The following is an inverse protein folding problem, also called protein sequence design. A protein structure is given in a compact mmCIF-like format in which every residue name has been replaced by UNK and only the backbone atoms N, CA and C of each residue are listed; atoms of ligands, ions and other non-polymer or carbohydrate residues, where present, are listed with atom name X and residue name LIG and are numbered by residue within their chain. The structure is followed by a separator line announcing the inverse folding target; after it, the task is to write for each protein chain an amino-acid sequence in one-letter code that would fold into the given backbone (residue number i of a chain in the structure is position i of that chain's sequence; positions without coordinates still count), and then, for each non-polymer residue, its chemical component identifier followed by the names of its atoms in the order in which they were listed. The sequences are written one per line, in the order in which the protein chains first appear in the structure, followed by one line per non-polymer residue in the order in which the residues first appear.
data_IF_870563986715
#
_entry.id   IF_870563986715
#
_cell.length_a   1.000
_cell.length_b   1.000
_cell.length_c   1.000
_cell.angle_alpha   90.00
_cell.angle_beta   90.00
_cell.angle_gamma   90.00
#
_symmetry.space_group_name_H-M   'P 1'
#
loop_
_entity.id
_entity.type
_entity.pdbx_description
1 polymer ?
#
# COMPACT_ATOMS: atom_id res chain seq x y z
N UNK A 1 -57.56 -47.92 51.10
CA UNK A 1 -58.05 -47.08 51.57
C UNK A 1 -57.56 -46.37 52.28
N UNK A 2 -57.82 -44.70 52.42
CA UNK A 2 -56.71 -43.46 52.74
C UNK A 2 -57.48 -43.34 54.11
N UNK A 3 -56.25 -42.83 55.08
CA UNK A 3 -56.06 -41.75 55.95
C UNK A 3 -54.58 -41.65 57.17
N UNK A 4 -53.93 -40.58 56.80
CA UNK A 4 -54.14 -39.03 57.73
C UNK A 4 -54.65 -39.18 58.75
N UNK A 5 -53.35 -38.74 59.61
CA UNK A 5 -53.36 -38.20 60.85
C UNK A 5 -52.74 -36.82 60.78
N UNK A 6 -53.16 -35.72 60.48
CA UNK A 6 -52.40 -34.47 60.97
C UNK A 6 -52.24 -34.00 62.16
N UNK A 7 -51.29 -33.34 62.67
CA UNK A 7 -51.49 -32.33 64.57
C UNK A 7 -50.96 -31.54 63.56
N UNK A 8 -52.09 -30.25 64.20
CA UNK A 8 -52.19 -28.26 63.72
C UNK A 8 -51.24 -27.87 64.73
N UNK A 9 -51.09 -26.44 64.52
CA UNK A 9 -51.28 -25.12 65.09
C UNK A 9 -50.10 -25.12 66.44
N UNK A 10 -49.84 -24.26 67.12
CA UNK A 10 -49.94 -22.66 65.91
C UNK A 10 -48.65 -22.03 67.34
N UNK A 11 -47.84 -20.95 66.68
CA UNK A 11 -47.07 -19.90 67.02
C UNK A 11 -46.20 -18.80 66.25
N UNK A 12 -47.60 -17.95 65.56
CA UNK A 12 -47.11 -16.86 64.82
C UNK A 12 -47.46 -15.47 65.60
N UNK A 13 -46.19 -14.80 65.84
CA UNK A 13 -46.05 -13.24 65.52
C UNK A 13 -44.90 -13.00 66.14
N UNK A 14 -44.20 -12.05 65.27
CA UNK A 14 -43.18 -10.82 64.70
C UNK A 14 -42.13 -10.34 65.76
N UNK A 15 -41.04 -10.23 65.37
CA UNK A 15 -40.16 -9.27 65.42
C UNK A 15 -39.39 -8.79 64.01
N UNK A 16 -39.73 -8.06 63.29
CA UNK A 16 -39.38 -7.08 62.23
C UNK A 16 -37.60 -6.80 62.55
N UNK A 17 -36.80 -7.32 61.68
CA UNK A 17 -35.53 -6.21 61.05
C UNK A 17 -35.05 -6.21 59.73
N UNK A 18 -35.27 -5.71 58.86
CA UNK A 18 -35.66 -5.47 57.40
C UNK A 18 -34.40 -5.67 56.85
N UNK A 19 -34.24 -5.86 55.43
CA UNK A 19 -32.87 -5.48 54.47
C UNK A 19 -31.78 -5.29 54.75
N UNK A 20 -30.64 -5.94 54.18
CA UNK A 20 -30.03 -5.27 53.08
C UNK A 20 -29.09 -7.03 52.16
N UNK A 21 -29.67 -6.75 50.91
CA UNK A 21 -29.35 -7.87 49.70
C UNK A 21 -28.43 -8.08 49.23
N UNK A 22 -27.31 -8.79 48.38
CA UNK A 22 -28.40 -9.91 48.19
C UNK A 22 -27.43 -11.31 47.82
N UNK A 23 -28.25 -12.61 47.60
CA UNK A 23 -27.05 -12.87 46.13
C UNK A 23 -27.44 -12.83 45.09
N UNK A 24 -25.27 -12.83 45.01
CA UNK A 24 -25.54 -12.38 43.60
C UNK A 24 -25.30 -14.10 42.59
N UNK A 25 -25.95 -14.27 41.29
CA UNK A 25 -25.68 -15.14 40.54
C UNK A 25 -24.25 -14.41 40.10
N UNK A 26 -23.08 -14.93 39.92
CA UNK A 26 -22.12 -15.02 38.73
C UNK A 26 -22.79 -15.00 37.10
N UNK A 27 -23.60 -14.14 37.18
CA UNK A 27 -23.72 -13.42 35.58
C UNK A 27 -22.14 -13.90 34.35
N UNK A 28 -22.58 -14.94 34.03
CA UNK A 28 -21.72 -15.30 33.27
C UNK A 28 -21.73 -14.23 31.59
N UNK A 29 -20.88 -13.64 31.60
CA UNK A 29 -20.56 -12.30 30.70
C UNK A 29 -20.34 -12.49 29.36
N UNK A 30 -21.41 -13.55 28.79
CA UNK A 30 -21.77 -13.36 27.11
C UNK A 30 -21.91 -12.23 26.78
N UNK A 31 -19.94 -11.85 26.05
CA UNK A 31 -20.25 -10.90 25.04
C UNK A 31 -19.40 -9.54 25.70
N UNK A 32 -18.95 -9.44 26.79
CA UNK A 32 -18.24 -8.23 27.63
C UNK A 32 -16.36 -8.52 26.88
N UNK A 33 -16.16 -9.45 26.52
CA UNK A 33 -14.78 -9.62 25.65
C UNK A 33 -14.87 -10.07 24.18
N UNK A 34 -13.22 -9.70 24.04
CA UNK A 34 -13.24 -9.65 22.46
C UNK A 34 -12.02 -10.79 22.46
N UNK A 35 -11.59 -11.22 20.77
CA UNK A 35 -10.66 -11.87 20.87
C UNK A 35 -9.79 -11.21 19.68
N UNK A 36 -8.87 -10.56 19.40
CA UNK A 36 -8.37 -10.09 18.26
C UNK A 36 -7.17 -10.99 17.91
N UNK A 37 -7.13 -11.37 16.91
CA UNK A 37 -6.42 -11.83 15.80
C UNK A 37 -5.27 -11.32 15.48
N UNK A 38 -3.76 -11.84 15.16
CA UNK A 38 -3.09 -11.28 14.26
C UNK A 38 -2.37 -12.61 13.72
N UNK A 39 -1.84 -12.13 12.35
CA UNK A 39 -1.00 -13.46 11.41
C UNK A 39 -0.27 -12.74 10.72
N UNK A 40 1.42 -13.58 10.64
CA UNK A 40 2.32 -12.92 10.03
C UNK A 40 2.14 -13.68 8.45
N UNK A 41 0.66 -14.32 7.80
CA UNK A 41 0.52 -14.33 6.56
C UNK A 41 0.27 -13.97 5.59
N UNK A 42 0.22 -13.89 4.20
CA UNK A 42 -0.27 -14.99 3.64
C UNK A 42 1.68 -15.53 3.66
N UNK A 43 1.47 -17.17 3.39
CA UNK A 43 2.72 -18.13 3.29
C UNK A 43 2.88 -18.94 2.20
N UNK A 44 4.15 -18.95 2.04
CA UNK A 44 4.62 -20.12 0.81
C UNK A 44 4.79 -21.55 1.90
N UNK A 45 4.17 -22.46 0.88
CA UNK A 45 3.82 -24.01 1.12
C UNK A 45 5.58 -24.64 2.04
N UNK A 46 4.82 -24.81 2.99
CA UNK A 46 6.21 -25.50 3.35
C UNK A 46 7.17 -24.43 4.72
N UNK A 47 6.36 -22.42 4.78
CA UNK A 47 7.73 -21.99 5.44
C UNK A 47 6.28 -22.10 6.60
N UNK A 48 6.90 -21.56 8.07
CA UNK A 48 5.87 -21.31 8.97
C UNK A 48 5.36 -20.11 9.22
N UNK A 49 4.56 -19.99 9.67
CA UNK A 49 3.32 -19.07 9.81
C UNK A 49 3.38 -18.82 11.40
N UNK A 50 2.67 -17.57 12.34
CA UNK A 50 2.80 -17.35 13.15
C UNK A 50 1.22 -16.82 13.39
N UNK A 51 0.38 -16.89 14.26
CA UNK A 51 -0.61 -16.73 14.72
C UNK A 51 -1.09 -16.81 16.26
N UNK A 52 -1.31 -15.23 16.49
CA UNK A 52 -1.52 -14.52 17.74
C UNK A 52 -3.27 -14.02 17.98
N UNK A 53 -3.20 -14.84 19.12
CA UNK A 53 -4.66 -14.37 20.07
C UNK A 53 -4.24 -13.49 20.82
N UNK A 54 -5.13 -12.33 21.00
CA UNK A 54 -5.15 -11.89 22.49
C UNK A 54 -6.27 -11.32 22.99
N UNK A 55 -6.70 -11.37 23.99
CA UNK A 55 -7.81 -11.31 24.91
C UNK A 55 -8.29 -9.77 24.99
N UNK A 56 -9.94 -9.42 24.71
CA UNK A 56 -9.28 -7.72 24.91
C UNK A 56 -10.46 -7.57 25.83
N UNK A 57 -10.95 -6.22 26.57
CA UNK A 57 -12.06 -5.97 26.93
C UNK A 57 -12.60 -5.06 26.07
N UNK A 58 -14.19 -5.16 25.83
CA UNK A 58 -14.78 -4.38 24.72
C UNK A 58 -14.72 -2.67 25.53
N UNK A 59 -14.98 -1.83 24.77
CA UNK A 59 -14.73 -0.26 25.28
C UNK A 59 -15.91 0.09 26.40
N UNK A 60 -16.72 -0.68 26.69
CA UNK A 60 -18.10 0.09 27.51
C UNK A 60 -18.20 -1.14 28.68
N UNK A 61 -16.63 -2.21 29.19
CA UNK A 61 -16.70 -2.79 30.08
C UNK A 61 -15.59 -2.44 31.11
N UNK A 62 -15.85 -1.36 32.45
CA UNK A 62 -15.10 -1.19 33.44
C UNK A 62 -14.79 -2.60 34.26
N UNK A 63 -14.19 -3.44 33.73
CA UNK A 63 -13.76 -4.98 34.28
C UNK A 63 -12.41 -4.86 34.12
N UNK A 64 -11.47 -4.66 35.02
CA UNK A 64 -9.77 -5.15 34.76
C UNK A 64 -9.58 -6.64 34.21
N UNK A 65 -9.42 -7.07 33.55
CA UNK A 65 -8.77 -8.40 33.35
C UNK A 65 -8.22 -8.80 34.65
N UNK A 66 -7.79 -9.90 35.15
CA UNK A 66 -7.26 -10.16 36.13
C UNK A 66 -6.07 -11.03 34.79
N UNK A 67 -4.39 -10.68 35.21
CA UNK A 67 -3.53 -10.83 34.66
C UNK A 67 -2.80 -11.58 35.24
N UNK A 68 -3.61 -12.89 35.36
CA UNK A 68 -3.02 -14.00 35.62
C UNK A 68 -3.42 -14.82 34.40
N UNK A 69 -2.07 -15.66 34.12
CA UNK A 69 -2.30 -16.38 32.90
C UNK A 69 -3.08 -17.80 33.41
N UNK A 70 -3.18 -18.49 34.71
CA UNK A 70 -3.97 -19.63 35.04
C UNK A 70 -5.82 -19.37 34.87
N UNK A 71 -5.94 -18.37 34.30
CA UNK A 71 -7.63 -17.74 34.53
C UNK A 71 -8.31 -18.77 32.90
N UNK A 72 -7.21 -18.20 32.49
CA UNK A 72 -7.93 -18.26 30.78
C UNK A 72 -7.60 -19.45 30.04
N UNK A 73 -7.96 -20.52 29.04
CA UNK A 73 -7.79 -21.27 28.09
C UNK A 73 -7.69 -21.11 26.99
N UNK A 74 -6.81 -21.27 25.63
CA UNK A 74 -6.95 -20.93 24.69
C UNK A 74 -7.23 -22.19 23.83
N UNK A 75 -8.27 -22.37 23.11
CA UNK A 75 -8.82 -23.62 22.25
C UNK A 75 -8.69 -23.21 20.67
N UNK A 76 -7.94 -23.97 20.14
CA UNK A 76 -7.78 -23.69 18.72
C UNK A 76 -7.74 -24.79 17.58
N UNK A 77 -9.01 -24.38 16.69
CA UNK A 77 -8.80 -25.26 15.72
C UNK A 77 -7.83 -24.67 14.81
N UNK A 78 -7.11 -25.36 14.14
CA UNK A 78 -6.35 -25.46 13.22
C UNK A 78 -5.76 -26.18 11.80
N UNK A 79 -6.55 -27.48 12.30
CA UNK A 79 -6.20 -28.46 11.09
C UNK A 79 -7.14 -28.10 9.68
N UNK A 80 -6.19 -28.50 8.83
CA UNK A 80 -5.54 -29.73 8.57
C UNK A 80 -3.87 -29.18 8.71
N UNK A 81 -4.14 -27.99 9.29
CA UNK A 81 -2.34 -27.47 8.96
C UNK A 81 -1.68 -27.85 10.22
N UNK A 82 -0.76 -28.18 10.26
CA UNK A 82 0.48 -29.06 11.03
C UNK A 82 0.99 -27.63 12.23
N UNK A 83 1.06 -28.21 13.55
CA UNK A 83 1.30 -27.09 15.04
C UNK A 83 2.49 -27.56 15.38
N UNK A 84 3.34 -26.69 14.96
CA UNK A 84 5.24 -26.79 15.38
C UNK A 84 5.21 -26.33 16.57
N UNK A 85 4.69 -25.15 17.06
CA UNK A 85 4.75 -24.58 18.12
C UNK A 85 3.35 -23.80 19.09
N UNK A 86 3.23 -23.91 20.20
CA UNK A 86 2.40 -23.27 20.94
C UNK A 86 2.92 -22.17 22.01
N UNK A 87 2.38 -21.25 22.23
CA UNK A 87 3.40 -20.68 23.50
C UNK A 87 1.86 -19.69 24.49
N UNK A 88 1.69 -19.50 25.14
CA UNK A 88 0.23 -19.10 26.00
C UNK A 88 1.39 -18.11 27.25
N UNK A 89 0.71 -16.82 26.88
CA UNK A 89 1.39 -15.51 27.84
C UNK A 89 -0.14 -14.72 28.58
N UNK A 90 -0.59 -14.86 29.85
CA UNK A 90 -1.50 -14.32 30.16
C UNK A 90 -2.35 -14.07 29.66
N UNK A 91 -2.62 -12.92 28.45
CA UNK A 91 -4.07 -12.65 27.91
C UNK A 91 -4.08 -13.15 26.74
N UNK A 92 -2.73 -13.57 26.16
CA UNK A 92 -2.75 -13.87 25.18
C UNK A 92 -1.84 -15.40 24.39
N UNK A 93 -2.09 -16.11 23.54
CA UNK A 93 -1.71 -17.47 23.04
C UNK A 93 -1.11 -17.17 21.54
N UNK A 94 0.27 -17.90 21.34
CA UNK A 94 0.29 -18.04 20.32
C UNK A 94 0.20 -19.53 19.22
N UNK A 95 0.06 -19.50 18.31
CA UNK A 95 0.63 -21.05 17.49
C UNK A 95 1.11 -20.55 16.63
N UNK A 96 2.36 -21.75 16.44
CA UNK A 96 2.66 -22.01 14.83
C UNK A 96 2.32 -22.63 14.24
N UNK A 97 2.41 -22.42 12.90
CA UNK A 97 1.67 -23.42 11.60
C UNK A 97 2.40 -23.46 10.44
N UNK A 98 2.47 -24.82 9.91
CA UNK A 98 2.66 -25.01 8.87
C UNK A 98 1.99 -25.36 7.74
N UNK A 99 1.64 -25.11 6.55
CA UNK A 99 0.72 -25.76 5.33
C UNK A 99 1.60 -26.35 4.58
N UNK A 100 1.39 -27.64 4.44
CA UNK A 100 2.01 -28.60 3.46
C UNK A 100 1.28 -28.54 1.65
N UNK A 101 0.31 -28.12 1.59
CA UNK A 101 -0.49 -28.07 0.44
C UNK A 101 -1.50 -26.55 0.40
N UNK A 102 -1.17 -26.20 -0.71
CA UNK A 102 -1.89 -24.80 -1.57
C UNK A 102 -3.24 -24.74 -0.77
N UNK A 103 -3.78 -23.67 -0.08
CA UNK A 103 -5.06 -23.42 -0.08
C UNK A 103 -5.57 -22.24 0.80
N UNK A 104 -6.68 -21.71 1.28
CA UNK A 104 -6.82 -21.18 2.26
C UNK A 104 -7.95 -21.99 3.16
N UNK A 105 -6.79 -21.51 4.55
CA UNK A 105 -7.11 -22.73 6.06
C UNK A 105 -7.70 -21.74 6.79
N UNK A 106 -9.17 -22.02 6.96
CA UNK A 106 -9.86 -21.05 8.18
C UNK A 106 -9.21 -21.72 9.67
N UNK A 107 -8.57 -20.61 10.37
CA UNK A 107 -8.07 -21.07 11.84
C UNK A 107 -8.93 -20.27 12.47
N UNK A 108 -9.77 -21.09 13.90
CA UNK A 108 -10.51 -20.68 14.92
C UNK A 108 -10.07 -20.57 16.10
N UNK A 109 -10.00 -19.94 17.21
CA UNK A 109 -9.52 -19.65 18.45
C UNK A 109 -10.73 -19.19 19.46
N UNK A 110 -11.08 -20.03 20.22
CA UNK A 110 -11.73 -19.24 21.42
C UNK A 110 -11.29 -20.00 23.08
N UNK A 111 -11.86 -19.14 23.77
CA UNK A 111 -11.42 -19.18 25.46
C UNK A 111 -12.55 -19.78 25.97
N UNK A 112 -11.73 -19.99 27.15
CA UNK A 112 -12.98 -20.83 28.34
C UNK A 112 -11.86 -20.14 29.27
N UNK A 113 -12.71 -19.94 30.37
CA UNK A 113 -12.09 -19.88 31.82
C UNK A 113 -11.83 -21.01 32.59
N UNK A 114 -10.67 -21.18 32.99
CA UNK A 114 -10.13 -22.79 33.81
C UNK A 114 -11.20 -23.43 34.61
N UNK A 115 -12.13 -23.18 35.43
CA UNK A 115 -12.85 -23.77 36.13
C UNK A 115 -14.25 -24.08 35.30
N UNK A 116 -14.53 -24.26 34.35
CA UNK A 116 -16.05 -24.48 33.84
C UNK A 116 -15.57 -24.99 32.19
N UNK A 117 -16.01 -26.47 32.63
CA UNK A 117 -15.94 -27.48 31.50
C UNK A 117 -17.03 -27.18 30.56
N UNK A 118 -18.40 -26.84 31.36
CA UNK A 118 -19.70 -26.72 30.48
C UNK A 118 -19.86 -25.07 29.96
N UNK A 119 -19.08 -23.73 30.02
CA UNK A 119 -19.37 -22.91 30.06
C UNK A 119 -19.21 -22.67 28.48
N UNK A 120 -20.21 -21.71 28.18
CA UNK A 120 -20.38 -21.04 26.60
C UNK A 120 -18.95 -20.48 26.92
N UNK A 121 -17.93 -20.32 25.57
CA UNK A 121 -16.80 -19.42 24.96
C UNK A 121 -16.87 -17.65 25.67
N UNK A 122 -15.67 -17.54 26.22
CA UNK A 122 -16.08 -16.28 26.35
C UNK A 122 -15.78 -15.35 25.63
N UNK A 123 -14.96 -15.54 24.17
CA UNK A 123 -15.25 -14.90 23.34
C UNK A 123 -14.53 -15.86 21.97
N UNK A 124 -14.91 -15.39 20.94
CA UNK A 124 -13.81 -16.79 19.83
C UNK A 124 -14.04 -15.95 18.56
N UNK A 125 -13.20 -15.64 17.62
CA UNK A 125 -12.54 -15.32 16.40
C UNK A 125 -12.05 -16.46 15.93
N UNK A 126 -11.97 -16.04 14.46
CA UNK A 126 -11.44 -16.98 13.47
C UNK A 126 -10.73 -15.94 12.26
N UNK A 127 -9.61 -16.54 11.46
CA UNK A 127 -9.03 -15.99 9.94
C UNK A 127 -8.89 -17.03 8.79
N UNK A 128 -8.90 -16.37 7.97
CA UNK A 128 -8.58 -17.58 6.73
C UNK A 128 -6.85 -17.33 6.12
N UNK A 129 -6.13 -17.97 6.72
CA UNK A 129 -4.67 -18.05 6.25
C UNK A 129 -4.23 -18.98 5.26
N UNK A 130 -4.14 -17.73 4.33
CA UNK A 130 -3.55 -18.16 2.20
C UNK A 130 -2.20 -18.99 2.29
N UNK A 131 -2.25 -20.31 2.08
CA UNK A 131 -1.03 -20.83 1.84
C UNK A 131 -0.44 -21.32 0.46
N UNK A 132 0.41 -20.04 0.12
CA UNK A 132 0.67 -20.32 -1.58
C UNK A 132 1.41 -21.33 -2.20
N UNK A 133 1.11 -22.01 -3.32
CA UNK A 133 2.53 -23.22 -4.03
C UNK A 133 3.84 -21.82 -4.25
N UNK A 134 3.47 -20.97 -4.78
CA UNK A 134 4.51 -19.75 -5.27
C UNK A 134 4.88 -18.76 -4.09
N UNK A 135 5.92 -18.46 -4.46
CA UNK A 135 7.02 -17.64 -3.51
C UNK A 135 5.75 -16.28 -3.33
N UNK A 136 5.34 -15.62 -2.11
CA UNK A 136 5.04 -14.59 -1.45
C UNK A 136 5.76 -13.52 -1.18
N UNK A 137 5.42 -12.23 -1.58
CA UNK A 137 6.28 -11.01 -1.94
C UNK A 137 5.54 -10.23 -2.51
N UNK A 138 6.55 -8.74 -2.39
CA UNK A 138 5.60 -7.62 -3.25
C UNK A 138 6.93 -6.53 -3.83
N UNK A 139 6.71 -6.24 -5.31
CA UNK A 139 7.43 -5.48 -5.93
C UNK A 139 6.77 -4.50 -5.95
N UNK A 140 8.42 -3.40 -5.32
CA UNK A 140 8.09 -1.87 -5.25
C UNK A 140 9.02 -1.07 -5.83
N UNK A 141 8.23 -0.07 -6.14
CA UNK A 141 8.59 0.47 -7.71
C UNK A 141 9.02 2.07 -6.80
N UNK A 142 10.31 2.14 -7.18
CA UNK A 142 10.45 3.66 -6.43
C UNK A 142 11.63 4.80 -7.44
N UNK A 143 11.26 5.85 -7.29
CA UNK A 143 11.71 7.10 -7.32
C UNK A 143 12.36 7.76 -6.75
N UNK A 144 13.73 8.37 -7.18
CA UNK A 144 14.38 9.20 -6.52
C UNK A 144 14.32 11.20 -6.86
N UNK A 145 12.59 11.14 -6.73
CA UNK A 145 12.45 13.02 -7.41
C UNK A 145 11.66 13.65 -6.17
N UNK A 146 12.13 15.07 -6.24
CA UNK A 146 11.73 15.77 -5.47
C UNK A 146 10.28 16.54 -5.67
N UNK A 147 9.19 15.70 -6.60
CA UNK A 147 8.30 15.76 -6.88
C UNK A 147 7.37 14.47 -6.85
N UNK A 148 6.38 14.62 -5.71
CA UNK A 148 5.47 13.45 -5.40
C UNK A 148 4.60 13.44 -6.16
N UNK A 149 4.37 12.78 -7.02
CA UNK A 149 2.74 12.37 -8.00
C UNK A 149 2.74 11.11 -7.44
N UNK A 150 1.15 10.95 -7.17
CA UNK A 150 0.17 9.98 -7.03
C UNK A 150 0.08 9.06 -8.19
N UNK A 151 0.86 7.66 -8.13
CA UNK A 151 0.78 7.14 -9.27
C UNK A 151 1.53 6.90 -10.47
N UNK A 152 2.38 7.89 -10.65
CA UNK A 152 3.34 7.98 -12.07
C UNK A 152 4.49 8.57 -11.54
N UNK A 153 5.36 8.00 -12.32
CA UNK A 153 6.82 8.20 -12.49
C UNK A 153 7.18 9.24 -14.32
N UNK A 154 8.38 9.25 -13.48
CA UNK A 154 9.00 10.46 -14.53
C UNK A 154 9.44 9.75 -15.49
N UNK A 155 9.98 9.82 -17.25
CA UNK A 155 11.03 9.32 -18.09
C UNK A 155 12.19 9.76 -17.76
N UNK A 156 13.19 8.89 -18.35
CA UNK A 156 14.30 9.40 -18.52
C UNK A 156 15.38 9.89 -17.54
N UNK A 157 14.64 9.02 -16.67
CA UNK A 157 15.06 8.51 -14.95
C UNK A 157 15.62 7.34 -14.44
N UNK A 158 16.01 7.33 -13.38
CA UNK A 158 16.27 5.88 -13.13
C UNK A 158 14.95 5.47 -11.88
N UNK A 159 14.45 4.06 -12.09
CA UNK A 159 13.47 3.87 -11.40
C UNK A 159 14.27 2.51 -10.60
N UNK A 160 14.22 2.61 -9.47
CA UNK A 160 14.06 1.40 -8.54
C UNK A 160 13.83 0.33 -8.67
N UNK A 161 13.81 -0.55 -9.39
CA UNK A 161 12.60 -1.83 -8.81
C UNK A 161 13.18 -2.96 -7.92
N UNK A 162 12.25 -3.39 -6.84
CA UNK A 162 12.74 -3.94 -5.66
C UNK A 162 12.28 -4.98 -5.20
N UNK A 163 12.31 -5.95 -5.69
CA UNK A 163 11.28 -7.69 -5.05
C UNK A 163 11.59 -7.41 -3.84
N UNK A 164 10.67 -7.78 -2.75
CA UNK A 164 10.36 -8.21 -1.21
C UNK A 164 9.57 -9.41 -1.29
N UNK A 165 10.91 -10.48 -0.73
CA UNK A 165 10.56 -11.33 -0.34
C UNK A 165 9.57 -11.76 0.68
N UNK A 166 8.55 -12.16 0.77
CA UNK A 166 7.65 -12.20 2.58
C UNK A 166 8.03 -13.81 3.32
N UNK A 167 9.22 -13.59 4.19
CA UNK A 167 9.74 -14.92 4.52
C UNK A 167 10.07 -14.39 5.80
N UNK A 168 8.75 -14.38 7.06
CA UNK A 168 9.12 -13.97 8.40
C UNK A 168 9.88 -15.39 9.33
N UNK A 169 9.59 -16.56 8.67
CA UNK A 169 9.93 -17.47 9.62
C UNK A 169 11.97 -17.80 8.47
N UNK A 170 12.19 -17.34 8.68
CA UNK A 170 13.58 -16.97 7.57
C UNK A 170 13.80 -18.47 7.11
N UNK A 171 12.78 -19.17 6.52
CA UNK A 171 12.76 -20.46 5.42
C UNK A 171 13.91 -20.71 4.28
N UNK A 172 13.62 -19.51 3.75
CA UNK A 172 14.49 -19.25 2.72
C UNK A 172 16.06 -18.74 2.79
N UNK A 173 16.44 -18.85 4.23
CA UNK A 173 17.87 -18.05 4.32
C UNK A 173 18.79 -18.99 3.64
N UNK A 174 19.05 -20.27 3.11
CA UNK A 174 20.09 -20.72 2.15
C UNK A 174 19.53 -20.77 1.06
N UNK A 175 18.35 -20.10 0.72
CA UNK A 175 18.25 -20.17 -0.92
C UNK A 175 18.84 -19.40 -1.38
N UNK A 176 19.56 -19.87 -2.88
CA UNK A 176 20.14 -18.73 -3.90
C UNK A 176 18.68 -18.30 -4.81
N UNK A 177 18.72 -17.23 -5.03
CA UNK A 177 17.29 -16.65 -5.71
C UNK A 177 17.99 -15.86 -7.24
N UNK A 178 17.21 -15.98 -7.97
CA UNK A 178 17.40 -15.45 -9.05
C UNK A 178 16.20 -14.67 -10.05
N UNK A 179 16.40 -13.57 -10.39
CA UNK A 179 15.43 -12.52 -10.89
C UNK A 179 15.35 -12.54 -12.68
N UNK A 180 14.25 -13.00 -13.34
CA UNK A 180 14.22 -12.74 -14.64
C UNK A 180 13.23 -11.32 -14.65
N UNK A 181 13.27 -10.50 -14.58
CA UNK A 181 12.80 -9.48 -15.32
C UNK A 181 12.43 -9.14 -16.69
N UNK A 182 11.03 -9.04 -16.74
CA UNK A 182 10.51 -7.97 -18.16
C UNK A 182 10.21 -6.78 -18.10
N UNK A 183 10.30 -5.64 -18.43
CA UNK A 183 10.29 -4.47 -18.49
C UNK A 183 8.80 -3.94 -19.27
N UNK A 184 8.82 -5.37 -19.93
CA UNK A 184 7.07 -4.57 -20.52
C UNK A 184 7.44 -4.04 -21.68
N UNK A 185 8.68 -3.10 -22.20
CA UNK A 185 9.12 -2.66 -23.63
C UNK A 185 9.93 -3.60 -24.30
N UNK A 186 9.84 -4.81 -24.33
CA UNK A 186 10.59 -5.46 -25.24
C UNK A 186 11.84 -6.11 -24.49
N UNK A 187 12.28 -5.55 -23.75
CA UNK A 187 13.37 -5.69 -22.61
C UNK A 187 13.09 -6.24 -21.56
N UNK A 188 14.45 -7.38 -21.43
CA UNK A 188 14.90 -8.36 -20.40
C UNK A 188 15.94 -8.60 -19.64
N UNK A 189 15.90 -8.59 -18.29
CA UNK A 189 17.29 -8.52 -17.81
C UNK A 189 17.25 -10.13 -16.69
N UNK A 190 18.73 -10.66 -16.36
CA UNK A 190 18.31 -11.71 -15.83
C UNK A 190 19.58 -11.53 -14.59
N UNK A 191 19.19 -11.54 -13.15
CA UNK A 191 19.48 -11.22 -12.18
C UNK A 191 19.69 -11.72 -10.68
N UNK A 192 20.84 -11.78 -10.53
CA UNK A 192 21.12 -12.50 -8.86
C UNK A 192 20.73 -12.03 -7.90
N UNK A 193 20.47 -10.43 -8.08
CA UNK A 193 20.24 -9.39 -7.43
C UNK A 193 18.76 -8.86 -7.38
N UNK A 194 17.88 -8.83 -6.04
CA UNK A 194 16.31 -8.49 -6.15
C UNK A 194 16.26 -7.28 -6.22
N UNK A 195 17.28 -5.98 -6.54
CA UNK A 195 17.03 -4.80 -6.89
C UNK A 195 17.38 -4.31 -8.57
N UNK A 196 16.84 -4.21 -9.52
CA UNK A 196 17.34 -2.99 -10.35
C UNK A 196 16.91 -1.64 -10.79
N UNK A 197 18.05 -1.32 -11.48
CA UNK A 197 17.72 -0.22 -12.00
C UNK A 197 16.94 0.22 -13.20
N UNK A 198 16.76 1.24 -13.65
CA UNK A 198 15.58 1.05 -15.08
C UNK A 198 15.43 2.38 -15.87
N UNK A 199 15.65 2.94 -16.94
CA UNK A 199 15.24 4.02 -17.23
C UNK A 199 14.31 3.82 -18.15
N UNK A 200 13.56 4.42 -18.60
CA UNK A 200 12.35 4.63 -19.67
C UNK A 200 12.61 5.62 -20.62
N UNK A 201 12.43 5.37 -21.87
CA UNK A 201 13.04 6.69 -22.62
C UNK A 201 11.57 7.02 -23.41
N UNK A 202 10.75 6.41 -22.80
CA UNK A 202 8.80 6.90 -23.66
C UNK A 202 8.16 6.86 -22.52
N UNK A 203 7.33 8.36 -22.53
CA UNK A 203 6.54 7.99 -22.36
C UNK A 203 5.18 6.98 -22.57
N UNK A 204 4.23 6.44 -21.49
CA UNK A 204 3.29 5.34 -21.77
C UNK A 204 2.81 4.55 -20.54
N UNK A 205 2.11 3.84 -20.88
CA UNK A 205 1.95 2.45 -19.62
C UNK A 205 2.60 1.49 -20.12
N UNK A 206 3.33 0.96 -18.96
CA UNK A 206 4.18 -0.04 -18.86
C UNK A 206 3.83 -1.06 -18.00
N UNK A 207 4.14 -2.42 -17.93
CA UNK A 207 3.66 -3.87 -17.05
C UNK A 207 5.02 -4.17 -16.78
N UNK A 208 5.42 -3.82 -15.65
CA UNK A 208 6.65 -5.28 -15.49
C UNK A 208 6.25 -6.22 -14.82
N UNK A 209 7.17 -6.88 -14.98
CA UNK A 209 6.79 -8.11 -14.40
C UNK A 209 7.72 -8.84 -14.25
N UNK A 210 8.22 -9.62 -12.75
CA UNK A 210 9.50 -10.47 -12.31
C UNK A 210 9.01 -11.82 -12.22
N UNK A 211 9.74 -12.78 -13.08
CA UNK A 211 9.76 -13.84 -12.18
C UNK A 211 11.42 -14.35 -11.15
N UNK A 212 10.84 -14.77 -9.92
CA UNK A 212 11.50 -14.91 -9.06
C UNK A 212 12.13 -16.95 -9.16
N UNK A 213 12.75 -17.29 -8.75
CA UNK A 213 13.46 -18.59 -8.39
C UNK A 213 13.87 -18.73 -7.27
N UNK A 214 13.58 -19.39 -6.31
CA UNK A 214 14.35 -19.73 -5.20
C UNK A 214 14.91 -21.05 -5.03
N UNK A 215 16.07 -21.62 -4.78
CA UNK A 215 16.36 -22.79 -4.74
C UNK A 215 17.95 -23.14 -3.56
N UNK A 216 17.50 -24.24 -3.28
CA UNK A 216 18.04 -24.63 -2.26
C UNK A 216 18.66 -26.45 -2.21
N UNK A 217 19.21 -26.42 -1.41
CA UNK A 217 19.90 -28.25 -0.87
C UNK A 217 18.54 -28.85 0.29
N UNK A 218 17.57 -29.09 -0.55
CA UNK A 218 17.42 -29.96 0.89
C UNK A 218 17.72 -31.77 0.94
N UNK A 219 18.05 -32.30 2.31
CA UNK A 219 18.12 -33.46 2.43
C UNK A 219 16.61 -34.62 2.25
N UNK A 220 16.55 -35.35 1.10
CA UNK A 220 15.95 -36.09 1.38
C UNK A 220 16.05 -37.61 1.91
N UNK A 221 14.88 -38.44 2.58
CA UNK A 221 14.87 -39.51 3.29
C UNK A 221 16.21 -40.76 2.82
N UNK A 222 16.52 -40.57 1.51
CA UNK A 222 17.18 -41.27 0.78
C UNK A 222 18.41 -41.25 0.90
N UNK A 223 19.45 -40.02 1.53
CA UNK A 223 20.82 -40.23 1.69
C UNK A 223 21.13 -39.14 0.72
N UNK A 224 20.44 -38.97 -1.16
CA UNK A 224 20.53 -37.80 -1.62
C UNK A 224 20.40 -36.48 -1.04
N UNK A 225 20.86 -35.55 -2.09
CA UNK A 225 20.89 -34.13 -1.67
C UNK A 225 20.15 -33.51 -3.11
N UNK A 226 18.70 -33.42 -3.08
CA UNK A 226 17.73 -32.52 -3.82
C UNK A 226 17.77 -31.14 -3.88
N UNK A 227 17.85 -30.53 -4.86
CA UNK A 227 17.92 -29.51 -5.41
C UNK A 227 16.25 -29.26 -5.78
N UNK A 228 15.83 -28.41 -4.48
CA UNK A 228 14.62 -27.96 -4.64
C UNK A 228 14.44 -26.75 -5.37
N UNK A 229 13.35 -26.11 -5.90
CA UNK A 229 13.20 -24.70 -6.06
C UNK A 229 11.63 -24.51 -6.25
N UNK A 230 11.67 -22.97 -5.86
CA UNK A 230 10.35 -22.50 -5.84
C UNK A 230 10.30 -21.24 -6.59
N UNK A 231 9.26 -20.87 -7.34
CA UNK A 231 9.07 -19.64 -7.85
C UNK A 231 7.90 -19.03 -7.85
N UNK A 232 8.13 -17.16 -8.10
CA UNK A 232 6.84 -16.49 -8.25
C UNK A 232 7.12 -15.68 -9.25
N UNK A 233 5.25 -15.35 -9.72
CA UNK A 233 5.63 -14.54 -10.61
C UNK A 233 4.79 -12.95 -9.96
N UNK A 234 5.49 -11.83 -10.24
CA UNK A 234 5.00 -10.68 -9.53
C UNK A 234 5.32 -9.88 -11.07
N UNK A 235 3.72 -8.78 -10.74
CA UNK A 235 3.71 -7.59 -12.06
C UNK A 235 3.09 -6.92 -10.98
N UNK A 236 3.80 -5.57 -12.23
CA UNK A 236 3.30 -4.13 -11.71
C UNK A 236 3.20 -3.10 -12.80
N UNK A 237 2.30 -2.01 -12.95
CA UNK A 237 1.85 -1.13 -14.20
C UNK A 237 2.30 0.22 -13.29
N UNK A 238 2.88 0.69 -14.58
CA UNK A 238 3.99 1.84 -14.35
C UNK A 238 3.07 3.40 -15.12
N UNK A 239 2.71 4.24 -15.31
CA UNK A 239 2.76 5.24 -15.98
C UNK A 239 3.54 6.39 -15.62
N UNK A 240 4.19 6.17 -16.92
CA UNK A 240 5.66 7.29 -17.34
C UNK A 240 5.29 8.55 -18.17
N UNK A 241 5.58 9.50 -17.68
CA UNK A 241 5.25 10.94 -17.79
C UNK A 241 6.43 11.48 -18.48
N UNK A 242 6.49 12.38 -19.78
CA UNK A 242 7.48 13.33 -19.68
C UNK A 242 7.59 14.63 -19.00
N UNK A 243 8.32 14.56 -18.45
CA UNK A 243 8.46 16.10 -17.88
C UNK A 243 8.91 17.58 -18.91
N UNK A 244 8.05 18.63 -19.14
CA UNK A 244 9.05 19.71 -19.93
C UNK A 244 9.89 20.34 -19.20
N UNK A 245 10.87 20.28 -20.13
CA UNK A 245 12.02 20.64 -20.11
C UNK A 245 12.59 22.10 -19.87
N UNK A 246 11.38 22.44 -20.89
CA UNK A 246 11.73 24.15 -21.39
C UNK A 246 11.59 24.42 -22.36
N UNK A 247 11.23 25.42 -22.70
CA UNK A 247 10.49 26.47 -24.34
C UNK A 247 11.82 27.36 -24.71
N UNK A 248 12.35 26.64 -26.20
CA UNK A 248 12.93 27.50 -27.09
C UNK A 248 12.24 28.39 -27.64
N UNK A 249 12.77 29.63 -28.11
CA UNK A 249 11.66 30.66 -28.82
C UNK A 249 12.95 30.75 -29.79
N UNK A 250 11.97 30.78 -31.35
CA UNK A 250 12.56 31.28 -32.32
C UNK A 250 12.34 32.70 -32.81
N UNK A 251 12.54 33.96 -32.61
CA UNK A 251 12.09 35.18 -33.37
C UNK A 251 12.98 36.58 -33.29
N UNK A 252 13.02 37.45 -34.05
CA UNK A 252 13.40 38.37 -34.13
C UNK A 252 13.33 39.34 -32.21
N UNK A 253 14.53 39.74 -32.02
CA UNK A 253 14.58 40.98 -31.35
C UNK A 253 14.20 42.63 -31.47
N UNK A 254 14.48 42.87 -32.55
CA UNK A 254 14.00 43.86 -33.28
C UNK A 254 13.38 44.15 -34.57
N UNK A 255 12.29 44.75 -34.26
CA UNK A 255 10.98 45.42 -35.35
C UNK A 255 10.55 46.44 -35.85
N UNK A 256 10.30 46.71 -36.61
CA UNK A 256 9.86 48.44 -37.20
C UNK A 256 7.60 48.07 -36.52
N UNK A 257 6.99 49.18 -36.64
CA UNK A 257 5.54 49.11 -35.80
C UNK A 257 5.10 48.85 -37.73
N UNK A 258 3.76 48.19 -37.64
CA UNK A 258 3.21 48.10 -38.48
C UNK A 258 3.42 46.54 -39.53
N UNK A 259 4.70 46.29 -38.50
CA UNK A 259 5.21 44.67 -39.17
C UNK A 259 4.55 43.11 -38.65
N UNK A 260 4.20 42.48 -39.36
CA UNK A 260 3.87 41.30 -38.75
C UNK A 260 5.23 40.24 -38.33
N UNK A 261 5.19 40.32 -36.61
CA UNK A 261 6.19 39.13 -36.10
C UNK A 261 5.64 38.20 -36.31
N UNK A 262 6.87 36.95 -36.34
CA UNK A 262 6.50 36.09 -36.09
C UNK A 262 7.40 35.15 -35.44
N UNK A 263 6.72 34.40 -34.18
CA UNK A 263 7.67 33.52 -33.28
C UNK A 263 7.63 32.25 -33.30
N UNK A 264 8.62 31.16 -33.38
CA UNK A 264 8.15 29.94 -33.29
C UNK A 264 8.91 29.27 -31.67
N UNK A 265 7.65 28.91 -31.17
CA UNK A 265 8.42 28.22 -29.66
C UNK A 265 8.16 26.68 -29.71
N UNK A 266 9.62 26.00 -29.35
CA UNK A 266 9.93 24.99 -29.40
C UNK A 266 9.53 24.18 -28.40
N UNK A 267 8.83 23.60 -27.98
CA UNK A 267 8.63 22.65 -26.47
C UNK A 267 9.63 21.41 -26.36
N UNK A 268 10.24 21.70 -25.13
CA UNK A 268 11.52 20.49 -24.73
C UNK A 268 10.51 19.49 -24.31
N UNK A 269 9.49 19.22 -24.45
CA UNK A 269 8.54 17.92 -23.79
C UNK A 269 7.88 17.03 -24.71
N UNK A 270 6.68 16.48 -24.00
CA UNK A 270 5.75 16.27 -24.84
C UNK A 270 4.21 16.43 -24.59
N UNK A 271 3.40 16.79 -25.88
CA UNK A 271 2.17 17.18 -25.65
C UNK A 271 1.02 16.31 -24.94
N UNK A 272 0.10 16.71 -24.42
CA UNK A 272 -0.66 18.36 -24.69
C UNK A 272 -0.10 19.29 -23.95
N UNK A 273 0.31 20.04 -24.39
CA UNK A 273 0.57 21.44 -23.55
C UNK A 273 -0.57 22.59 -23.12
N UNK A 274 -0.94 22.82 -22.03
CA UNK A 274 -1.23 24.28 -22.60
C UNK A 274 -0.80 25.21 -21.89
N UNK A 275 -0.62 26.09 -23.16
CA UNK A 275 0.16 27.11 -23.06
C UNK A 275 -0.46 28.70 -23.04
N UNK A 276 -0.01 29.34 -21.97
CA UNK A 276 -0.36 30.66 -22.05
C UNK A 276 0.66 31.62 -22.10
N UNK A 277 0.38 32.96 -22.98
CA UNK A 277 0.99 33.57 -23.45
C UNK A 277 0.89 35.07 -23.30
N UNK A 278 1.66 36.31 -22.72
CA UNK A 278 1.44 37.56 -22.29
C UNK A 278 2.34 38.23 -23.02
N UNK A 279 1.97 39.95 -23.18
CA UNK A 279 2.82 41.08 -23.76
C UNK A 279 2.49 42.08 -22.40
N UNK A 280 4.00 42.50 -22.08
CA UNK A 280 3.91 43.55 -21.17
C UNK A 280 5.31 44.35 -21.73
N UNK A 281 5.16 45.61 -20.73
CA UNK A 281 6.31 46.24 -20.82
C UNK A 281 7.67 45.95 -20.39
N UNK A 282 7.31 44.98 -19.13
CA UNK A 282 8.22 44.84 -18.40
C UNK A 282 8.07 43.21 -17.80
N UNK A 283 9.15 42.32 -18.33
CA UNK A 283 9.26 40.51 -18.12
C UNK A 283 9.03 40.25 -16.27
N UNK A 284 7.66 40.74 -15.85
CA UNK A 284 7.18 39.71 -14.90
C UNK A 284 6.60 38.71 -15.03
N UNK A 285 6.09 37.89 -13.89
CA UNK A 285 5.18 36.50 -14.07
C UNK A 285 3.74 37.10 -14.51
N UNK A 286 3.20 36.33 -15.30
CA UNK A 286 2.02 36.26 -15.71
C UNK A 286 0.98 35.72 -14.48
N UNK A 287 -0.19 36.54 -14.37
CA UNK A 287 -0.82 35.78 -13.48
C UNK A 287 -1.99 35.20 -14.16
N UNK A 288 -2.76 34.17 -13.96
CA UNK A 288 -3.49 33.09 -14.30
C UNK A 288 -4.59 33.90 -15.37
N UNK A 289 -5.26 34.98 -15.05
CA UNK A 289 -6.00 35.64 -15.57
C UNK A 289 -6.01 36.60 -16.60
N UNK A 290 -4.57 37.43 -16.46
CA UNK A 290 -3.87 37.77 -17.80
C UNK A 290 -3.28 37.58 -19.23
N UNK A 291 -3.28 35.90 -19.25
CA UNK A 291 -2.87 35.38 -20.37
C UNK A 291 -3.54 34.59 -21.14
N UNK A 292 -3.31 34.49 -22.60
CA UNK A 292 -4.20 34.04 -23.55
C UNK A 292 -3.67 32.41 -23.69
N UNK A 293 -4.38 31.73 -23.08
CA UNK A 293 -4.78 30.18 -22.83
C UNK A 293 -4.62 29.74 -24.66
N UNK A 294 -4.30 28.85 -25.02
CA UNK A 294 -3.58 27.76 -26.05
C UNK A 294 -3.32 26.37 -25.62
N UNK A 295 -4.39 25.35 -26.31
CA UNK A 295 -4.05 24.02 -26.30
C UNK A 295 -2.93 24.09 -27.51
N UNK A 296 -1.89 23.39 -27.15
CA UNK A 296 -1.12 23.26 -28.37
C UNK A 296 -0.90 21.25 -27.97
N UNK A 297 -0.56 20.66 -29.17
CA UNK A 297 -0.95 19.24 -29.35
C UNK A 297 0.09 18.76 -30.49
N UNK A 298 1.28 19.91 -30.79
CA UNK A 298 2.29 19.56 -31.32
C UNK A 298 3.50 19.80 -29.90
N UNK A 299 4.44 19.44 -30.72
CA UNK A 299 5.84 20.54 -29.86
C UNK A 299 6.40 21.57 -30.56
N UNK A 300 5.81 22.35 -31.54
CA UNK A 300 6.14 23.49 -31.79
C UNK A 300 4.89 24.52 -31.96
N UNK A 301 4.90 25.49 -31.71
CA UNK A 301 3.56 26.64 -31.57
C UNK A 301 3.77 27.62 -32.15
N UNK A 302 3.29 28.67 -33.13
CA UNK A 302 3.68 29.89 -33.50
C UNK A 302 2.48 30.56 -33.67
N UNK A 303 4.03 32.00 -33.13
CA UNK A 303 2.91 32.86 -32.39
C UNK A 303 2.96 34.49 -33.29
N UNK A 304 1.63 35.21 -34.20
CA UNK A 304 1.93 35.77 -34.75
C UNK A 304 0.92 37.22 -33.98
N UNK A 305 2.38 38.49 -34.42
CA UNK A 305 1.45 39.46 -33.94
C UNK A 305 1.98 40.88 -34.47
N UNK A 306 1.04 42.09 -34.24
CA UNK A 306 1.54 43.32 -34.82
C UNK A 306 1.65 44.22 -33.94
N UNK A 307 2.48 45.08 -33.70
CA UNK A 307 2.69 45.99 -32.87
C UNK A 307 2.17 47.57 -33.82
N UNK A 308 1.61 48.08 -32.80
CA UNK A 308 0.69 49.68 -33.78
C UNK A 308 1.89 50.43 -32.79
N UNK A 309 2.29 50.44 -31.72
CA UNK A 309 3.34 51.76 -30.92
C UNK A 309 4.52 50.97 -31.10
N UNK A 310 5.35 52.16 -31.52
CA UNK A 310 6.78 51.80 -30.95
C UNK A 310 7.26 52.21 -28.88
N UNK A 311 8.43 50.92 -28.88
CA UNK A 311 8.66 50.77 -27.39
C UNK A 311 9.02 49.48 -27.01
N UNK A 312 9.39 49.20 -25.64
CA UNK A 312 10.13 47.87 -25.51
C UNK A 312 9.12 47.09 -24.97
N UNK A 313 8.91 45.54 -25.24
CA UNK A 313 7.82 44.88 -24.78
C UNK A 313 8.76 43.51 -24.81
N UNK A 314 7.88 42.88 -23.97
CA UNK A 314 8.17 41.53 -23.31
C UNK A 314 7.25 40.60 -23.33
N UNK A 315 7.01 39.53 -24.57
CA UNK A 315 6.48 38.55 -24.37
C UNK A 315 6.48 37.46 -23.58
N UNK A 316 5.66 37.12 -22.74
CA UNK A 316 6.18 35.72 -21.04
C UNK A 316 5.56 34.76 -21.99
N UNK A 317 6.03 33.38 -21.67
CA UNK A 317 5.38 32.60 -22.02
C UNK A 317 5.19 31.40 -20.60
N UNK A 318 4.27 30.74 -20.69
CA UNK A 318 3.84 29.45 -19.47
C UNK A 318 3.31 28.47 -20.57
N UNK A 319 4.41 27.07 -20.37
CA UNK A 319 3.69 26.57 -20.67
C UNK A 319 3.55 25.11 -19.17
N UNK A 320 2.45 23.94 -19.43
CA UNK A 320 2.50 23.44 -18.27
C UNK A 320 2.11 22.11 -19.36
N UNK A 321 1.83 20.93 -18.38
CA UNK A 321 1.57 19.31 -18.80
C UNK A 321 1.20 18.80 -17.31
N UNK A 322 0.77 17.57 -17.53
CA UNK A 322 0.14 17.37 -15.80
C UNK A 322 1.23 17.15 -14.87
N UNK A 323 2.48 17.73 -15.05
CA UNK A 323 3.55 16.99 -13.99
C UNK A 323 4.19 18.26 -13.84
N UNK A 324 4.74 18.93 -14.83
CA UNK A 324 5.67 19.81 -14.78
C UNK A 324 4.91 21.53 -15.44
N UNK A 325 5.81 22.70 -15.37
CA UNK A 325 5.76 23.83 -16.00
C UNK A 325 7.20 23.95 -16.20
N UNK A 326 6.94 25.07 -16.89
CA UNK A 326 7.84 26.17 -17.80
C UNK A 326 8.05 27.33 -17.90
N UNK A 327 8.95 28.22 -17.65
CA UNK A 327 8.55 29.45 -18.03
C UNK A 327 9.23 30.06 -19.15
N UNK A 328 9.10 31.43 -19.90
CA UNK A 328 9.88 31.88 -21.23
C UNK A 328 9.56 32.87 -21.00
N UNK A 329 11.09 34.18 -21.07
CA UNK A 329 10.56 35.44 -21.54
C UNK A 329 11.55 35.36 -23.25
N UNK A 330 10.33 36.56 -24.21
CA UNK A 330 11.08 37.46 -25.03
C UNK A 330 11.01 38.78 -25.22
N UNK A 331 12.57 39.32 -25.17
CA UNK A 331 12.11 40.58 -25.41
C UNK A 331 12.06 40.79 -26.83
N UNK A 332 11.65 42.60 -27.38
CA UNK A 332 11.54 42.84 -28.30
C UNK A 332 11.58 44.57 -28.14
N UNK A 333 12.23 44.88 -28.84
CA UNK A 333 12.38 46.33 -29.43
C UNK A 333 11.34 46.86 -30.44
N UNK A 334 10.54 47.86 -30.38
CA UNK A 334 9.70 48.24 -31.76
C UNK A 334 10.40 49.42 -32.20
N UNK A 335 10.98 50.14 -32.96
CA UNK A 335 11.10 50.94 -33.66
C UNK A 335 9.47 51.57 -34.52
N UNK A 336 10.00 52.98 -34.66
CA UNK A 336 8.60 53.57 -35.70
C UNK A 336 9.56 53.42 -36.79
N UNK A 337 8.23 52.92 -38.19
CA UNK A 337 8.24 52.38 -39.37
C UNK A 337 8.68 54.56 -39.98
N UNK A 338 9.83 54.76 -40.18
CA UNK A 338 10.42 55.89 -41.20
C UNK A 338 9.25 55.79 -42.64
N UNK A 339 8.46 56.99 -42.11
CA UNK A 339 7.47 57.26 -43.50
C UNK A 339 8.21 57.84 -44.05
#
# INVERSE_FOLDING_TARGET
MAKATNVWSDLVLVFCFACVLPLGPARVAAGLYNLSLTTDGPATMGTEVTISASLVVKDNGSLPLPADAHLYRFHWIHTPLTLTAKTEKNLTSTIRVVGSVPGDFPVSVWVTAVDCWMCKPLARSALVLPIKESLVGNLVVTQNTSLSWPNSYITKRSLRLSFLLHDPSDFFKSASFFYRWDFGDGTMLITDNSVVYYNYSSPGTFTVKVRVVAEWEQTKLDTTKGIIQKTGDFSTSLRLRETLQGIQILGPTLMQTFQKLTMTMNFLGSPPLHVCWGLKPQCLALEDRECHPVLVTRTSFNLTHVFQDPGDYCFIFRAENAISKAHQYHRIQVWPSSK
#
